data_IF_046223544134
#
_entry.id   IF_046223544134
#
_cell.length_a   1.000
_cell.length_b   1.000
_cell.length_c   1.000
_cell.angle_alpha   90.00
_cell.angle_beta   90.00
_cell.angle_gamma   90.00
#
_symmetry.space_group_name_H-M   'P 1'
#
loop_
_entity.id
_entity.type
_entity.pdbx_description
1 polymer ?
#
# COMPACT_ATOMS: atom_id res chain seq x y z
N UNK A 1 42.95 26.18 20.18
CA UNK A 1 42.65 25.42 18.87
C UNK A 1 41.83 24.59 19.51
N UNK A 2 40.53 24.68 20.43
CA UNK A 2 39.49 23.57 20.23
C UNK A 2 38.24 24.14 19.78
N UNK A 3 38.04 25.43 19.19
CA UNK A 3 36.50 25.71 18.87
C UNK A 3 36.10 25.62 17.25
N UNK A 4 37.33 24.98 16.57
CA UNK A 4 36.61 24.48 15.28
C UNK A 4 36.19 22.92 14.95
N UNK A 5 36.29 21.97 15.98
CA UNK A 5 35.96 20.77 15.20
C UNK A 5 34.06 20.81 15.84
N UNK A 6 33.72 21.59 16.46
CA UNK A 6 32.19 21.82 16.72
C UNK A 6 30.95 21.92 15.47
N UNK A 7 31.74 22.73 14.33
CA UNK A 7 31.06 23.00 13.17
C UNK A 7 30.77 22.24 11.98
N UNK A 8 31.43 21.04 12.31
CA UNK A 8 31.63 19.90 11.53
C UNK A 8 30.53 19.22 11.79
N UNK A 9 29.71 18.83 12.95
CA UNK A 9 29.04 17.89 13.30
C UNK A 9 27.48 18.25 12.84
N UNK A 10 27.06 19.26 12.85
CA UNK A 10 25.63 19.94 12.35
C UNK A 10 25.29 19.88 11.32
N UNK A 11 26.70 20.09 10.33
CA UNK A 11 25.71 20.09 8.95
C UNK A 11 25.26 18.19 8.47
N UNK A 12 26.15 17.43 8.69
CA UNK A 12 25.96 15.81 8.52
C UNK A 12 24.67 15.27 8.92
N UNK A 13 23.79 15.90 10.23
CA UNK A 13 22.49 15.47 10.67
C UNK A 13 21.44 16.28 9.64
N UNK A 14 21.62 16.88 8.81
CA UNK A 14 20.85 18.16 8.64
C UNK A 14 20.25 17.84 6.91
N UNK A 15 21.62 16.49 6.20
CA UNK A 15 21.15 16.37 5.01
C UNK A 15 20.63 15.10 5.41
N UNK A 16 20.63 13.76 6.22
CA UNK A 16 20.11 13.15 6.02
C UNK A 16 18.22 13.06 6.68
N UNK A 17 18.03 14.03 7.01
CA UNK A 17 16.68 14.21 7.36
C UNK A 17 15.85 14.56 6.38
N UNK A 18 16.31 14.93 5.08
CA UNK A 18 15.51 15.27 3.85
C UNK A 18 15.73 14.03 3.12
N UNK A 19 16.48 13.45 2.89
CA UNK A 19 16.14 12.07 2.63
C UNK A 19 15.54 10.85 2.99
N UNK A 20 15.50 10.59 4.23
CA UNK A 20 14.19 9.96 4.78
C UNK A 20 12.89 10.65 4.58
N UNK A 21 12.29 11.92 4.81
CA UNK A 21 11.07 12.80 4.00
C UNK A 21 10.44 12.30 2.70
N UNK A 22 11.74 12.60 2.04
CA UNK A 22 11.33 12.10 0.33
C UNK A 22 11.05 10.69 0.01
N UNK A 23 11.89 9.72 1.11
CA UNK A 23 11.68 8.22 0.65
C UNK A 23 10.30 7.74 0.79
N UNK A 24 9.54 8.33 2.07
CA UNK A 24 8.59 8.49 2.55
C UNK A 24 7.33 8.83 1.74
N UNK A 25 7.31 9.88 1.15
CA UNK A 25 6.25 10.34 0.33
C UNK A 25 6.21 9.86 -0.98
N UNK A 26 7.59 9.09 -1.38
CA UNK A 26 7.53 8.43 -2.50
C UNK A 26 6.92 7.25 -2.59
N UNK A 27 7.00 6.25 -1.03
CA UNK A 27 6.77 4.90 -0.90
C UNK A 27 5.04 5.33 -0.63
N UNK A 28 4.36 6.36 0.10
CA UNK A 28 3.09 6.49 0.18
C UNK A 28 2.75 6.70 -1.00
N UNK A 29 3.01 7.41 -2.27
CA UNK A 29 2.85 7.63 -3.61
C UNK A 29 2.80 6.53 -4.08
N UNK A 30 4.22 5.44 -4.08
CA UNK A 30 3.75 4.39 -4.71
C UNK A 30 2.38 3.31 -4.50
N UNK A 31 2.41 3.50 -2.90
CA UNK A 31 1.25 2.63 -2.24
C UNK A 31 -0.48 3.38 -2.70
N UNK A 32 -0.56 4.00 -3.04
CA UNK A 32 -1.31 4.91 -3.21
C UNK A 32 -1.97 4.62 -5.09
N UNK A 33 -0.76 4.66 -5.65
CA UNK A 33 -0.27 4.08 -7.15
C UNK A 33 -1.34 2.50 -7.64
N UNK A 34 -0.62 1.70 -6.81
CA UNK A 34 -1.22 0.05 -6.50
C UNK A 34 -2.75 0.33 -6.01
N UNK A 35 -3.28 1.58 -5.10
CA UNK A 35 -4.24 1.45 -4.62
C UNK A 35 -5.13 1.75 -5.68
N UNK A 36 -5.08 2.33 -6.44
CA UNK A 36 -5.86 3.22 -7.60
C UNK A 36 -5.74 2.37 -8.48
N UNK A 37 -5.15 0.74 -8.85
CA UNK A 37 -4.89 0.15 -9.75
C UNK A 37 -6.60 -0.84 -9.64
N UNK A 38 -6.65 -1.16 -8.58
CA UNK A 38 -8.24 -1.72 -7.90
C UNK A 38 -9.46 -1.08 -8.15
N UNK A 39 -9.49 0.55 -8.52
CA UNK A 39 -10.61 1.19 -8.04
C UNK A 39 -11.81 1.25 -9.85
N UNK A 40 -11.12 0.49 -10.77
CA UNK A 40 -11.89 0.35 -11.85
C UNK A 40 -12.79 -0.93 -11.77
N UNK A 41 -12.98 -1.67 -10.69
CA UNK A 41 -13.63 -2.57 -10.21
C UNK A 41 -14.29 -2.79 -8.45
N UNK A 42 -13.68 -2.31 -7.60
CA UNK A 42 -13.71 -1.62 -6.20
C UNK A 42 -14.42 -0.33 -6.02
N UNK A 43 -14.77 0.29 -7.42
CA UNK A 43 -14.47 1.47 -6.64
C UNK A 43 -13.45 2.35 -6.28
N UNK A 44 -13.67 3.50 -6.66
CA UNK A 44 -12.69 4.54 -5.90
C UNK A 44 -12.80 4.51 -4.25
N UNK A 45 -11.33 4.69 -3.73
CA UNK A 45 -10.89 4.34 -2.27
C UNK A 45 -11.26 2.58 -2.07
N UNK A 46 -11.64 1.91 -2.78
CA UNK A 46 -12.58 0.67 -2.80
C UNK A 46 -14.18 0.37 -2.38
N UNK A 47 -14.45 1.57 -2.72
CA UNK A 47 -15.84 1.76 -2.39
C UNK A 47 -17.00 1.78 -3.36
N UNK A 48 -16.98 0.07 -3.67
CA UNK A 48 -17.99 0.08 -4.26
C UNK A 48 -19.95 0.27 -4.57
N UNK A 49 -20.35 0.70 -5.93
CA UNK A 49 -22.02 1.52 -5.41
C UNK A 49 -22.81 -0.29 -4.79
N UNK A 50 -23.36 0.81 -3.97
CA UNK A 50 -24.69 -0.21 -3.93
C UNK A 50 -25.25 -1.20 -4.54
N UNK A 51 -25.80 -2.48 -4.25
CA UNK A 51 -26.22 -3.59 -5.41
C UNK A 51 -24.68 -4.20 -6.12
N UNK A 52 -23.32 -4.03 -5.73
CA UNK A 52 -22.47 -4.10 -6.59
C UNK A 52 -22.13 -5.68 -6.53
N UNK A 53 -22.41 -6.38 -7.99
CA UNK A 53 -21.54 -7.79 -7.48
C UNK A 53 -19.97 -8.23 -6.98
N UNK A 54 -19.36 -6.82 -7.09
CA UNK A 54 -17.68 -6.68 -7.03
C UNK A 54 -18.13 -6.53 -5.11
N UNK A 55 -17.42 -6.82 -4.36
CA UNK A 55 -17.17 -6.66 -3.08
C UNK A 55 -16.52 -5.26 -3.05
N UNK A 56 -16.94 -4.36 -2.02
CA UNK A 56 -16.30 -3.15 -1.39
C UNK A 56 -14.90 -3.76 -0.54
N UNK A 57 -14.01 -3.04 -0.98
CA UNK A 57 -12.25 -3.35 -0.33
C UNK A 57 -12.22 -1.96 1.03
N UNK A 58 -13.18 -1.23 1.23
CA UNK A 58 -13.19 -0.42 2.11
C UNK A 58 -13.24 -0.56 3.50
N UNK A 59 -12.29 -0.34 4.88
CA UNK A 59 -12.23 -0.87 5.83
C UNK A 59 -12.61 -2.23 6.24
N UNK A 60 -12.01 -3.07 4.89
CA UNK A 60 -11.70 -4.41 5.11
C UNK A 60 -10.68 -4.98 6.18
N UNK A 61 -10.59 -6.20 6.91
CA UNK A 61 -8.98 -5.97 7.96
C UNK A 61 -8.47 -6.73 7.10
N UNK A 62 -7.39 -6.36 7.20
CA UNK A 62 -5.91 -5.88 6.37
C UNK A 62 -5.89 -8.01 6.74
N UNK A 63 -5.89 -8.47 7.53
CA UNK A 63 -5.39 -9.36 7.57
C UNK A 63 -6.46 -10.71 6.59
N UNK A 64 -7.68 -10.24 6.69
CA UNK A 64 -8.11 -10.79 5.68
C UNK A 64 -8.38 -10.45 4.22
N UNK A 65 -7.62 -9.24 3.70
CA UNK A 65 -7.42 -8.69 2.65
C UNK A 65 -6.00 -9.59 2.39
N UNK A 66 -5.12 -10.00 2.78
CA UNK A 66 -4.10 -10.74 2.89
C UNK A 66 -4.10 -12.17 2.13
N UNK A 67 -4.92 -12.44 3.17
CA UNK A 67 -5.23 -14.05 2.97
C UNK A 67 -6.11 -14.21 2.09
N UNK A 68 -6.89 -13.45 1.64
CA UNK A 68 -7.84 -13.91 0.24
C UNK A 68 -6.78 -13.49 -1.35
N UNK A 69 -6.00 -12.56 -1.02
CA UNK A 69 -5.20 -12.02 -2.28
C UNK A 69 -4.57 -13.69 -2.07
N UNK A 70 -3.67 -13.71 -1.13
CA UNK A 70 -2.84 -15.09 -1.49
C UNK A 70 -3.41 -16.43 -2.25
N UNK A 71 -4.83 -16.98 -1.29
CA UNK A 71 -5.52 -17.70 -1.60
C UNK A 71 -5.90 -17.16 -3.50
N UNK A 72 -6.12 -16.62 -3.56
CA UNK A 72 -6.05 -16.28 -5.57
C UNK A 72 -5.22 -16.48 -5.89
N UNK A 73 -3.77 -15.70 -5.77
CA UNK A 73 -2.69 -16.17 -6.17
C UNK A 73 -2.43 -17.63 -6.36
N UNK A 74 -2.25 -18.58 -5.50
CA UNK A 74 -1.90 -19.86 -5.13
C UNK A 74 -3.28 -21.06 -6.14
N UNK A 75 -4.08 -20.08 -6.09
CA UNK A 75 -5.72 -20.70 -6.88
C UNK A 75 -6.32 -21.52 -6.04
N UNK A 76 -6.28 -21.09 -4.89
CA UNK A 76 -7.24 -21.97 -3.44
C UNK A 76 -8.28 -21.42 -3.87
N UNK A 77 -8.51 -20.13 -3.70
CA UNK A 77 -9.69 -19.60 -4.08
C UNK A 77 -10.33 -19.51 -5.16
N UNK A 78 -11.38 -19.82 -5.49
CA UNK A 78 -11.92 -19.63 -6.84
C UNK A 78 -12.32 -18.29 -7.33
N UNK A 79 -11.82 -17.30 -8.43
CA UNK A 79 -11.84 -16.25 -8.79
C UNK A 79 -12.80 -16.00 -10.72
N UNK A 80 -12.74 -15.07 -10.44
CA UNK A 80 -13.14 -14.85 -12.44
C UNK A 80 -12.07 -14.23 -12.74
N UNK A 81 -11.39 -12.91 -12.07
CA UNK A 81 -10.46 -12.26 -12.63
C UNK A 81 -9.30 -12.18 -11.64
N UNK A 82 -9.48 -12.16 -10.42
CA UNK A 82 -8.77 -12.18 -9.40
C UNK A 82 -6.95 -12.77 -9.45
N UNK A 83 -7.39 -14.66 -10.01
CA UNK A 83 -6.32 -15.70 -9.82
C UNK A 83 -5.15 -14.22 -10.45
N UNK A 84 -5.36 -14.08 -11.78
CA UNK A 84 -4.62 -13.44 -12.48
C UNK A 84 -3.93 -11.88 -12.21
N UNK A 85 -5.08 -11.01 -11.61
CA UNK A 85 -4.34 -10.04 -10.63
C UNK A 85 -3.99 -9.87 -9.62
N UNK A 86 -3.84 -11.42 -9.12
CA UNK A 86 -3.12 -11.36 -8.04
C UNK A 86 -1.57 -11.56 -7.97
N UNK A 87 -1.77 -12.68 -9.02
CA UNK A 87 -0.32 -12.75 -9.42
C UNK A 87 0.83 -11.52 -9.88
N UNK A 88 0.76 -10.50 -10.44
CA UNK A 88 0.91 -9.12 -10.14
C UNK A 88 1.36 -8.83 -9.38
N UNK A 89 1.21 -8.84 -7.86
CA UNK A 89 1.69 -8.24 -6.89
C UNK A 89 2.54 -9.89 -5.64
N UNK A 90 3.58 -9.00 -5.39
CA UNK A 90 4.33 -9.38 -4.39
C UNK A 90 3.87 -9.49 -3.35
N UNK A 91 4.07 -10.21 -2.28
CA UNK A 91 3.72 -10.09 -1.30
C UNK A 91 3.30 -8.90 -0.29
N UNK A 92 5.19 -8.22 -0.53
CA UNK A 92 4.95 -7.14 0.27
C UNK A 92 4.28 -5.65 -0.69
N UNK A 93 3.36 -6.23 -1.75
CA UNK A 93 2.46 -5.40 -1.93
C UNK A 93 1.12 -5.29 -1.98
N UNK A 94 1.15 -6.93 -2.08
CA UNK A 94 -0.47 -6.97 -1.28
C UNK A 94 -0.51 -6.72 0.06
N UNK A 95 0.70 -6.51 0.88
CA UNK A 95 0.45 -6.37 2.39
C UNK A 95 0.36 -4.57 2.77
N UNK A 96 0.67 -3.66 1.61
CA UNK A 96 0.72 -2.32 1.46
C UNK A 96 -0.54 -2.22 1.05
N UNK A 97 -1.25 -2.87 -0.06
CA UNK A 97 -2.41 -2.41 -0.59
C UNK A 97 -3.53 -2.92 0.63
N UNK A 98 -3.70 -3.94 1.15
CA UNK A 98 -4.32 -4.49 2.39
C UNK A 98 -4.49 -3.40 3.72
N UNK A 99 -3.07 -2.78 3.99
CA UNK A 99 -2.93 -2.02 4.80
C UNK A 99 -3.81 -0.63 4.60
N UNK A 100 -3.62 0.05 3.16
CA UNK A 100 -4.51 1.14 2.71
C UNK A 100 -5.87 0.73 2.84
N UNK A 101 -6.05 -0.20 2.59
CA UNK A 101 -7.78 -0.46 2.00
C UNK A 101 -8.30 -0.71 3.83
N UNK A 102 -7.74 -1.12 4.86
CA UNK A 102 -7.87 -1.44 6.21
C UNK A 102 -8.16 -0.20 6.40
N UNK A 103 -7.64 1.07 6.13
CA UNK A 103 -7.72 2.24 6.88
C UNK A 103 -8.34 3.33 6.20
N UNK A 104 -8.93 2.69 5.20
CA UNK A 104 -10.47 3.27 4.33
C UNK A 104 -11.12 3.57 5.63
N UNK A 105 -12.51 4.23 5.51
CA UNK A 105 -13.96 3.99 6.14
C UNK A 105 -14.44 2.98 5.79
N UNK A 106 -15.28 2.46 6.32
CA UNK A 106 -16.49 1.64 5.48
C UNK A 106 -17.56 2.62 5.25
#
# INVERSE_FOLDING_TARGET
MRFRLSLLATLLTGLAASSAMAQDAATTLHIRGLAATCANCHGTDGRTKEGSAIPSLAGMPRDYMITQMKAFKDGTRPATVMHQLSKGFTDAQIASVATYFAAQKR
#
